data_IF_230713186429
#
_entry.id   IF_230713186429
#
_cell.length_a   1.000
_cell.length_b   1.000
_cell.length_c   1.000
_cell.angle_alpha   90.00
_cell.angle_beta   90.00
_cell.angle_gamma   90.00
#
_symmetry.space_group_name_H-M   'P 1'
#
loop_
_entity.id
_entity.type
_entity.pdbx_description
1 polymer ?
#
# COMPACT_ATOMS: atom_id res chain seq x y z
N UNK A 1 -2.27 -43.15 17.93
CA UNK A 1 -0.79 -43.19 17.21
C UNK A 1 -1.34 -42.54 15.86
N UNK A 2 -0.57 -42.17 14.97
CA UNK A 2 -1.00 -41.77 13.11
C UNK A 2 -1.81 -40.47 13.12
N UNK A 3 -1.75 -39.37 12.42
CA UNK A 3 -0.28 -38.66 11.89
C UNK A 3 -0.37 -37.32 11.39
N UNK A 4 0.55 -36.41 11.48
CA UNK A 4 1.35 -35.02 11.01
C UNK A 4 -0.17 -33.98 11.00
N UNK A 5 0.61 -32.48 10.97
CA UNK A 5 -0.21 -31.31 11.28
C UNK A 5 0.25 -30.82 9.71
N UNK A 6 -1.55 -31.12 9.15
CA UNK A 6 -1.58 -30.03 7.74
C UNK A 6 -2.08 -28.39 8.91
N UNK A 7 -0.31 -27.72 8.90
CA UNK A 7 -0.85 -26.52 9.09
C UNK A 7 -0.92 -25.56 7.99
N UNK A 8 -2.39 -25.07 7.79
CA UNK A 8 -3.02 -24.15 6.37
C UNK A 8 -2.50 -22.81 6.95
N UNK A 9 -0.87 -22.51 6.43
CA UNK A 9 -0.04 -21.62 6.54
C UNK A 9 -0.73 -20.58 5.33
N UNK A 10 -0.81 -19.31 5.62
CA UNK A 10 -1.29 -18.22 4.48
C UNK A 10 -2.27 -18.17 4.52
N UNK A 11 -3.37 -17.53 5.10
CA UNK A 11 -4.22 -16.40 4.86
C UNK A 11 -3.19 -15.72 4.08
N UNK A 12 -3.10 -15.25 2.94
CA UNK A 12 -2.04 -14.25 2.46
C UNK A 12 -3.45 -13.15 2.05
N UNK A 13 -2.98 -11.62 3.11
CA UNK A 13 -3.97 -10.68 2.52
C UNK A 13 -3.81 -10.14 1.30
N UNK A 14 -4.48 -10.36 -0.16
CA UNK A 14 -4.39 -9.63 -0.69
C UNK A 14 -4.51 -7.88 -0.74
N UNK A 15 -3.76 -7.00 -1.32
CA UNK A 15 -4.09 -5.72 -0.80
C UNK A 15 -4.10 -4.81 -2.63
N UNK A 16 -5.63 -4.42 -2.66
CA UNK A 16 -6.00 -3.82 -4.10
C UNK A 16 -5.53 -2.74 -4.16
N UNK A 17 -5.25 -1.68 -5.06
CA UNK A 17 -4.98 -0.36 -4.84
C UNK A 17 -6.65 0.07 -5.91
N UNK A 18 -7.37 0.75 -5.05
CA UNK A 18 -8.40 1.64 -5.90
C UNK A 18 -8.29 3.45 -5.43
N UNK A 19 -8.76 3.90 -7.28
CA UNK A 19 -8.07 5.46 -7.91
C UNK A 19 -9.22 5.85 -6.78
N UNK A 20 -9.49 6.37 -6.00
CA UNK A 20 -10.48 7.25 -5.50
C UNK A 20 -11.04 8.29 -6.05
N UNK A 21 -10.88 9.00 -7.11
CA UNK A 21 -11.27 9.84 -8.03
C UNK A 21 -12.19 9.04 -8.66
N UNK A 22 -12.74 7.94 -8.99
CA UNK A 22 -13.40 7.30 -10.03
C UNK A 22 -14.93 6.91 -8.32
N UNK A 23 -14.42 7.58 -7.48
CA UNK A 23 -15.56 7.05 -6.40
C UNK A 23 -16.94 8.10 -6.76
N UNK A 24 -17.95 7.88 -6.60
CA UNK A 24 -19.00 8.83 -6.83
C UNK A 24 -19.49 9.64 -5.41
N UNK A 25 -18.88 9.11 -4.12
CA UNK A 25 -18.93 9.69 -2.77
C UNK A 25 -17.68 10.36 -2.06
N UNK A 26 -17.86 10.66 -1.18
CA UNK A 26 -16.50 11.22 0.00
C UNK A 26 -15.94 10.00 0.52
N UNK A 27 -14.90 9.54 0.33
CA UNK A 27 -14.44 8.24 0.68
C UNK A 27 -14.24 8.08 1.85
N UNK A 28 -14.04 9.09 2.83
CA UNK A 28 -13.91 9.10 4.65
C UNK A 28 -12.76 9.40 4.96
N UNK A 29 -11.83 8.63 3.75
CA UNK A 29 -10.32 8.97 4.00
C UNK A 29 -9.09 9.31 3.77
N UNK A 30 -8.15 10.13 4.36
CA UNK A 30 -7.37 11.06 3.66
C UNK A 30 -5.87 9.93 3.04
N UNK A 31 -5.14 10.98 2.79
CA UNK A 31 -3.58 10.20 2.05
C UNK A 31 -2.82 10.34 3.88
N UNK A 32 -2.41 8.95 4.06
CA UNK A 32 -1.46 9.03 4.87
C UNK A 32 0.27 9.27 4.80
N UNK A 33 0.97 9.04 3.65
CA UNK A 33 2.15 8.91 2.96
C UNK A 33 1.95 9.24 1.33
N UNK A 34 3.05 9.24 1.17
CA UNK A 34 3.63 9.47 -0.37
C UNK A 34 4.77 8.27 -0.97
N UNK A 35 3.70 6.75 -1.09
CA UNK A 35 4.90 5.76 -1.79
C UNK A 35 5.52 5.75 -2.69
N UNK A 36 5.26 6.96 -3.46
CA UNK A 36 6.37 6.53 -4.87
C UNK A 36 7.35 8.12 -4.80
N UNK A 37 7.75 8.62 -3.78
CA UNK A 37 8.40 10.14 -4.59
C UNK A 37 9.55 9.72 -5.43
N UNK A 38 10.32 8.30 -5.52
CA UNK A 38 11.28 7.69 -6.19
C UNK A 38 10.92 8.54 -7.63
N UNK A 39 10.11 8.28 -7.95
CA UNK A 39 9.27 8.46 -9.50
C UNK A 39 8.41 9.98 -10.22
N UNK A 40 8.81 10.89 -8.53
CA UNK A 40 8.01 12.30 -8.78
C UNK A 40 9.49 13.67 -9.85
N UNK A 41 8.76 14.02 -10.23
CA UNK A 41 9.52 14.98 -11.17
C UNK A 41 10.38 15.43 -10.27
N UNK A 42 11.74 15.87 -10.24
CA UNK A 42 12.77 16.45 -9.90
C UNK A 42 12.68 17.30 -9.49
N UNK A 43 12.16 18.70 -10.32
CA UNK A 43 11.44 19.96 -9.93
C UNK A 43 10.54 20.36 -9.14
N UNK A 44 9.98 19.08 -8.42
CA UNK A 44 8.77 19.59 -7.93
C UNK A 44 8.88 19.14 -6.32
N UNK A 45 8.56 19.87 -5.41
CA UNK A 45 8.68 19.49 -3.70
C UNK A 45 7.56 18.90 -3.27
N UNK A 46 7.46 18.19 -2.51
CA UNK A 46 6.42 17.67 -1.65
C UNK A 46 6.74 18.65 -0.37
N UNK A 47 5.81 19.44 -0.09
CA UNK A 47 5.51 20.11 1.25
C UNK A 47 4.57 19.97 2.29
N UNK A 48 3.80 18.73 2.23
CA UNK A 48 3.31 18.79 3.21
C UNK A 48 4.05 17.57 4.24
N UNK A 49 3.40 17.47 5.62
CA UNK A 49 3.92 16.90 6.71
C UNK A 49 3.59 15.22 6.42
N UNK A 50 3.07 14.67 5.16
CA UNK A 50 3.26 13.06 5.52
C UNK A 50 4.42 12.28 5.14
N UNK A 51 4.29 11.25 5.50
CA UNK A 51 5.60 10.20 5.37
C UNK A 51 5.73 10.35 3.82
N UNK A 52 7.30 10.42 3.36
CA UNK A 52 7.68 9.68 2.17
C UNK A 52 8.07 8.74 2.21
N UNK A 53 7.79 8.07 0.91
CA UNK A 53 8.60 6.64 0.48
C UNK A 53 9.27 6.56 -0.91
N UNK A 54 10.22 5.86 -1.06
CA UNK A 54 10.69 5.60 -2.64
C UNK A 54 9.71 5.12 -3.42
N UNK A 55 9.29 3.97 -2.99
CA UNK A 55 8.40 2.56 -3.21
C UNK A 55 7.11 2.35 -2.15
N UNK A 56 6.34 1.74 -2.85
CA UNK A 56 5.38 1.06 -1.68
C UNK A 56 6.60 -0.16 -0.97
N UNK A 57 6.05 -0.25 0.14
CA UNK A 57 6.74 -0.93 1.07
C UNK A 57 7.15 -2.34 0.74
N UNK A 58 8.92 -2.62 0.80
CA UNK A 58 9.57 -3.47 0.90
C UNK A 58 8.86 -4.60 1.70
N UNK A 59 8.03 -5.63 1.40
CA UNK A 59 8.06 -7.46 1.98
C UNK A 59 6.85 -7.73 1.65
N UNK A 60 5.63 -7.34 0.53
CA UNK A 60 4.66 -8.43 0.04
C UNK A 60 4.79 -7.94 -1.51
N UNK A 61 5.10 -8.51 -1.96
CA UNK A 61 5.14 -9.34 -3.45
C UNK A 61 4.00 -8.90 -3.92
N UNK A 62 3.90 -8.36 -5.15
CA UNK A 62 2.92 -7.94 -5.82
C UNK A 62 2.80 -9.28 -6.86
#
# INVERSE_FOLDING_TARGET
METAPSGCCLCGVIRTSIAVGTLGGDPACRPESHPFVGSKASWFDIVDDLSQHERRLPGVAS
#
